data_IF_219793586080
#
_entry.id   IF_219793586080
#
_cell.length_a   1.000
_cell.length_b   1.000
_cell.length_c   1.000
_cell.angle_alpha   90.00
_cell.angle_beta   90.00
_cell.angle_gamma   90.00
#
_symmetry.space_group_name_H-M   'P 1'
#
loop_
_entity.id
_entity.type
_entity.pdbx_description
1 polymer ?
#
# COMPACT_ATOMS: atom_id res chain seq x y z
N UNK A 1 7.16 5.25 -3.63
CA UNK A 1 8.33 5.44 -2.67
C UNK A 1 8.12 4.85 -1.21
N UNK A 2 9.06 3.73 -0.82
CA UNK A 2 8.77 3.02 0.33
C UNK A 2 9.91 3.45 1.37
N UNK A 3 9.48 3.32 2.57
CA UNK A 3 10.53 3.23 3.72
C UNK A 3 9.95 2.35 4.85
N UNK A 4 11.28 1.99 5.57
CA UNK A 4 10.75 1.08 6.80
C UNK A 4 10.90 2.35 7.96
N UNK A 5 9.78 1.33 8.73
CA UNK A 5 9.49 2.47 10.19
C UNK A 5 9.63 1.42 11.46
N UNK A 6 10.41 2.21 12.54
CA UNK A 6 9.77 2.07 14.29
C UNK A 6 8.61 2.26 14.29
N UNK A 7 7.26 0.99 14.70
CA UNK A 7 6.34 1.67 15.52
C UNK A 7 5.28 0.60 14.81
N UNK A 8 3.75 0.84 14.96
CA UNK A 8 2.70 -0.22 14.36
C UNK A 8 3.20 -1.00 13.44
N UNK A 9 3.22 0.00 12.12
CA UNK A 9 3.85 -0.84 10.92
C UNK A 9 5.07 -1.02 10.71
N UNK A 10 5.58 -1.71 9.81
CA UNK A 10 7.18 -2.31 9.56
C UNK A 10 7.31 -1.46 8.04
N UNK A 11 6.46 -1.24 7.19
CA UNK A 11 6.36 -0.69 5.86
C UNK A 11 5.32 0.57 5.85
N UNK A 12 5.86 1.68 5.09
CA UNK A 12 4.55 2.51 4.40
C UNK A 12 5.31 2.68 3.23
N UNK A 13 4.45 2.98 1.94
CA UNK A 13 4.42 2.73 0.91
C UNK A 13 3.63 3.85 0.07
N UNK A 14 4.06 4.71 -0.50
CA UNK A 14 3.55 5.93 -1.53
C UNK A 14 2.95 4.78 -2.53
N UNK A 15 2.21 5.11 -2.95
CA UNK A 15 1.87 3.99 -4.67
C UNK A 15 0.74 5.77 -4.91
N UNK A 16 1.47 5.60 -6.38
CA UNK A 16 0.77 6.32 -7.61
C UNK A 16 0.42 6.11 -8.21
N UNK A 17 -1.03 5.87 -9.05
CA UNK A 17 -1.49 5.55 -10.12
C UNK A 17 -2.76 5.99 -11.09
N UNK A 18 -2.84 5.98 -12.04
CA UNK A 18 -3.64 6.64 -12.90
C UNK A 18 -5.30 6.71 -12.47
N UNK A 19 -5.44 5.65 -11.90
CA UNK A 19 -6.48 4.96 -12.15
C UNK A 19 -6.93 4.11 -10.44
N UNK A 20 -8.30 3.94 -10.14
CA UNK A 20 -8.45 3.24 -8.63
C UNK A 20 -8.41 1.50 -8.82
N UNK A 21 -8.69 1.34 -9.87
CA UNK A 21 -8.62 0.14 -10.32
C UNK A 21 -7.24 -0.45 -10.53
N UNK A 22 -6.40 0.29 -11.19
CA UNK A 22 -4.82 0.10 -10.65
C UNK A 22 -4.31 -0.29 -9.39
N UNK A 23 -4.63 0.67 -9.20
CA UNK A 23 -4.28 0.98 -7.43
C UNK A 23 -4.84 -0.57 -6.61
N UNK A 24 -6.07 -0.76 -7.06
CA UNK A 24 -6.83 -2.07 -5.98
C UNK A 24 -6.07 -2.98 -6.77
N UNK A 25 -5.73 -3.28 -7.81
CA UNK A 25 -5.23 -4.33 -8.00
C UNK A 25 -3.65 -4.84 -8.02
N UNK A 26 -2.66 -3.40 -7.85
CA UNK A 26 -1.62 -3.37 -7.23
C UNK A 26 -1.61 -3.53 -5.52
N UNK A 27 -2.48 -3.14 -5.11
CA UNK A 27 -2.70 -4.21 -2.88
C UNK A 27 -3.05 -4.78 -3.10
N UNK A 28 -4.35 -5.44 -4.03
CA UNK A 28 -4.81 -6.83 -3.56
C UNK A 28 -3.37 -7.78 -4.48
N UNK A 29 -2.90 -7.77 -5.42
CA UNK A 29 -2.29 -8.77 -6.40
C UNK A 29 -0.94 -8.82 -6.08
N UNK A 30 -0.32 -7.78 -5.82
CA UNK A 30 0.73 -7.68 -5.79
C UNK A 30 1.30 -7.56 -4.81
N UNK A 31 1.06 -6.85 -4.01
CA UNK A 31 1.16 -6.39 -1.85
C UNK A 31 0.50 -7.34 -1.25
N UNK A 32 -0.68 -7.93 -1.16
CA UNK A 32 -1.30 -8.58 -0.28
C UNK A 32 -0.94 -10.28 -0.52
N UNK A 33 -0.37 -10.34 -1.45
CA UNK A 33 -0.03 -11.71 -1.69
C UNK A 33 1.21 -12.00 -1.57
N UNK A 34 2.19 -11.47 -0.92
CA UNK A 34 3.65 -11.62 -1.07
C UNK A 34 3.64 -12.18 0.69
N UNK A 35 4.33 -13.17 0.39
CA UNK A 35 4.62 -13.95 1.65
C UNK A 35 4.87 -13.68 2.88
N UNK A 36 5.36 -12.53 3.34
CA UNK A 36 5.72 -12.07 4.14
C UNK A 36 4.81 -10.71 5.05
N UNK A 37 3.48 -10.40 4.46
CA UNK A 37 2.91 -9.47 4.20
C UNK A 37 1.59 -9.89 5.39
N UNK A 38 1.62 -9.55 6.47
CA UNK A 38 0.52 -10.13 7.19
C UNK A 38 -0.93 -9.46 7.37
N UNK A 39 -0.71 -8.13 7.11
CA UNK A 39 -1.52 -7.25 7.21
C UNK A 39 -1.33 -5.89 6.10
N UNK A 40 -1.93 -4.99 5.76
CA UNK A 40 -2.19 -3.70 5.07
C UNK A 40 -3.33 -2.61 5.50
N UNK A 41 -3.02 -1.72 5.92
CA UNK A 41 -3.80 -0.59 5.72
C UNK A 41 -3.59 0.69 4.95
N UNK A 42 -4.81 0.71 3.96
CA UNK A 42 -4.58 1.70 2.38
C UNK A 42 -5.26 2.64 3.03
N UNK A 43 -4.83 4.25 3.13
CA UNK A 43 -4.70 4.94 3.45
C UNK A 43 -4.89 6.27 1.73
N UNK A 44 -6.26 6.62 1.48
CA UNK A 44 -6.64 6.94 0.28
C UNK A 44 -6.67 8.50 0.57
N UNK A 45 -5.94 9.30 -0.15
CA UNK A 45 -5.65 10.98 -0.07
C UNK A 45 -6.39 11.65 -1.14
N UNK A 46 -7.70 12.07 -0.06
CA UNK A 46 -8.53 13.09 -0.49
C UNK A 46 -8.50 14.71 -0.79
N UNK A 47 -8.40 14.60 -1.99
CA UNK A 47 -7.57 16.31 -2.16
C UNK A 47 -8.69 17.29 -1.51
N UNK A 48 -8.58 18.38 -0.86
CA UNK A 48 -9.35 18.98 -0.43
C UNK A 48 -9.51 19.93 -2.08
#
# INVERSE_FOLDING_TARGET
>A
QAYVTFGAYDVIAEINTDSQEDFDETVSFKIRRLTRVVSTMTLNVIGS
#
